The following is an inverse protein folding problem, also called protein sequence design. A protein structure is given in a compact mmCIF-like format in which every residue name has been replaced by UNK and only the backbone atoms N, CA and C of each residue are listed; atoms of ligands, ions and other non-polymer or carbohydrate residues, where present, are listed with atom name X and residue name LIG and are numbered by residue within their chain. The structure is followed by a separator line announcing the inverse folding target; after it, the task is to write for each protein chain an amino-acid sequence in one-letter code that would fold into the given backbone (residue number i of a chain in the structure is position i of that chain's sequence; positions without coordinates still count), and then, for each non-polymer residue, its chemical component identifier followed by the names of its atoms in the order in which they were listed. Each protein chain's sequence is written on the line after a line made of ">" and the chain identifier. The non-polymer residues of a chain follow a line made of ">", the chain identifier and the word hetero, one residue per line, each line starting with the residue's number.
data_IF_658862481830
#
_entry.id   IF_658862481830
#
_cell.length_a   1.000
_cell.length_b   1.000
_cell.length_c   1.000
_cell.angle_alpha   90.00
_cell.angle_beta   90.00
_cell.angle_gamma   90.00
#
_symmetry.space_group_name_H-M   'P 1'
#
loop_
_entity.id
_entity.type
_entity.pdbx_description
1 polymer ?
#
# COMPACT_ATOMS: atom_id res chain seq x y z
N UNK A 1 13.06 -1.09 -6.68
CA UNK A 1 12.24 -1.18 -5.58
C UNK A 1 11.35 -0.08 -5.84
N UNK A 2 12.10 1.14 -6.79
CA UNK A 2 11.08 2.19 -6.74
C UNK A 2 9.79 1.83 -8.07
N UNK A 3 9.85 1.14 -8.68
CA UNK A 3 8.47 0.62 -9.56
C UNK A 3 7.14 0.53 -8.84
N UNK A 4 8.45 -1.02 -7.55
CA UNK A 4 7.30 -1.64 -6.84
C UNK A 4 6.51 -1.36 -6.06
N UNK A 5 6.77 0.26 -5.55
CA UNK A 5 6.49 1.18 -4.77
C UNK A 5 5.49 1.80 -5.18
N UNK A 6 5.93 2.29 -6.69
CA UNK A 6 4.80 3.27 -7.02
C UNK A 6 3.62 2.51 -7.56
N UNK A 7 3.64 1.02 -7.67
CA UNK A 7 2.73 -0.39 -7.97
C UNK A 7 2.11 -0.19 -7.03
N UNK A 8 2.52 -0.32 -5.74
CA UNK A 8 1.35 -0.20 -4.12
C UNK A 8 0.85 0.68 -4.02
N UNK A 9 1.57 1.94 -4.05
CA UNK A 9 0.92 3.16 -4.13
C UNK A 9 -0.57 2.87 -4.89
N UNK A 10 -0.50 2.68 -6.01
CA UNK A 10 -1.53 2.63 -7.42
C UNK A 10 -2.40 2.22 -6.90
N UNK A 11 -2.05 0.78 -6.78
CA UNK A 11 -3.06 -0.06 -6.14
C UNK A 11 -3.73 0.40 -4.88
N UNK A 12 -2.63 0.08 -4.02
CA UNK A 12 -3.90 1.33 -2.91
C UNK A 12 -4.38 2.61 -2.87
N UNK A 13 -3.93 3.02 -3.60
CA UNK A 13 -5.09 3.84 -3.82
C UNK A 13 -6.45 3.65 -4.85
N UNK A 14 -6.28 3.29 -6.25
CA UNK A 14 -7.35 2.51 -6.77
C UNK A 14 -8.74 2.13 -5.53
N UNK A 15 -8.12 1.19 -4.71
CA UNK A 15 -8.74 0.50 -3.97
C UNK A 15 -9.51 1.49 -2.98
N UNK A 16 -9.24 2.87 -2.46
CA UNK A 16 -9.21 3.94 -1.71
C UNK A 16 -10.23 4.25 -2.34
N UNK A 17 -10.29 4.63 -3.74
CA UNK A 17 -10.81 5.36 -4.53
C UNK A 17 -12.23 4.47 -5.02
N UNK A 18 -12.55 3.13 -4.95
CA UNK A 18 -13.42 1.98 -5.48
C UNK A 18 -14.23 2.37 -4.05
N UNK A 19 -13.36 2.41 -2.88
CA UNK A 19 -14.08 2.43 -1.64
C UNK A 19 -15.16 3.29 -1.13
N UNK A 20 -14.52 4.49 -1.82
CA UNK A 20 -15.30 5.67 -1.27
C UNK A 20 -16.34 5.89 -2.80
N UNK A 21 -16.64 5.55 -3.95
CA UNK A 21 -17.72 5.28 -4.96
C UNK A 21 -18.69 4.53 -4.30
N UNK A 22 -18.31 3.29 -4.30
CA UNK A 22 -19.21 2.05 -3.53
C UNK A 22 -19.76 3.10 -2.06
N UNK A 23 -19.23 3.79 -1.50
CA UNK A 23 -20.01 4.43 0.30
C UNK A 23 -20.87 5.67 -0.37
N UNK A 24 -20.28 6.12 -1.56
CA UNK A 24 -21.32 7.39 -2.07
C UNK A 24 -22.84 7.42 -2.54
N UNK A 25 -22.23 6.38 -3.59
CA UNK A 25 -23.32 5.91 -4.65
C UNK A 25 -24.49 5.61 -3.83
N UNK A 26 -25.09 4.92 -2.51
CA UNK A 26 -26.07 4.51 -2.44
C UNK A 26 -26.96 5.56 -1.82
N UNK A 27 -25.55 6.89 -1.58
CA UNK A 27 -26.74 7.60 -0.95
C UNK A 27 -27.12 8.76 -2.48
N UNK A 28 -27.09 8.31 -3.70
CA UNK A 28 -27.80 9.41 -5.02
C UNK A 28 -28.50 8.03 -5.88
N UNK A 29 -28.29 6.98 -5.08
CA UNK A 29 -29.17 5.68 -5.93
C UNK A 29 -29.97 4.55 -4.96
N UNK A 30 -30.90 5.00 -4.48
CA UNK A 30 -31.34 4.34 -3.39
C UNK A 30 -31.77 2.93 -3.49
N UNK A 31 -31.99 2.44 -4.95
CA UNK A 31 -32.46 0.97 -5.46
C UNK A 31 -31.49 0.04 -5.98
N UNK A 32 -29.96 0.33 -5.00
CA UNK A 32 -28.76 -0.30 -5.12
C UNK A 32 -29.11 -1.74 -5.00
N UNK A 33 -28.79 -2.83 -5.45
CA UNK A 33 -28.63 -3.83 -4.78
C UNK A 33 -27.51 -4.17 -3.69
N UNK A 34 -27.91 -4.44 -2.19
CA UNK A 34 -27.05 -4.54 -1.48
C UNK A 34 -25.61 -5.63 -1.71
N UNK A 35 -25.92 -6.82 -2.70
CA UNK A 35 -24.91 -7.83 -3.47
C UNK A 35 -23.72 -7.00 -3.92
N UNK A 36 -24.63 -5.82 -4.76
CA UNK A 36 -23.94 -4.80 -5.92
C UNK A 36 -22.37 -4.11 -4.55
N UNK A 37 -23.00 -3.31 -3.45
CA UNK A 37 -22.68 -2.91 -2.91
C UNK A 37 -21.25 -3.13 -1.43
N UNK A 38 -21.77 -4.23 -1.40
CA UNK A 38 -20.96 -5.83 -0.44
C UNK A 38 -19.63 -5.99 -1.16
N UNK A 39 -20.25 -6.58 -2.76
CA UNK A 39 -19.24 -6.80 -3.79
C UNK A 39 -17.70 -5.96 -4.01
N UNK A 40 -18.52 -4.26 -4.04
CA UNK A 40 -17.56 -3.38 -4.35
C UNK A 40 -16.61 -3.10 -2.89
N UNK A 41 -17.23 -2.98 -1.62
CA UNK A 41 -16.72 -3.27 -0.40
C UNK A 41 -15.75 -4.53 -0.63
N UNK A 42 -15.46 -5.62 -0.57
CA UNK A 42 -14.92 -6.61 -0.62
C UNK A 42 -13.58 -6.52 -1.34
N UNK A 43 -14.14 -6.42 -2.68
CA UNK A 43 -13.16 -5.81 -4.11
C UNK A 43 -11.84 -4.63 -3.13
N UNK A 44 -12.36 -3.78 -3.30
CA UNK A 44 -11.64 -2.46 -2.50
C UNK A 44 -10.97 -2.81 -1.02
N UNK A 45 -11.30 -3.38 -0.07
CA UNK A 45 -10.56 -4.03 0.91
C UNK A 45 -9.48 -4.94 0.46
N UNK A 46 -9.65 -6.18 -0.52
CA UNK A 46 -8.48 -6.83 -1.27
C UNK A 46 -7.48 -6.09 -2.14
N UNK A 47 -7.91 -4.98 -3.11
CA UNK A 47 -6.96 -4.02 -2.77
C UNK A 47 -6.45 -3.16 -2.64
N UNK A 48 -6.90 -2.76 -1.38
CA UNK A 48 -6.29 -1.89 -0.16
C UNK A 48 -5.05 -2.81 0.47
N UNK A 49 -5.49 -4.03 1.45
CA UNK A 49 -4.49 -5.04 1.61
C UNK A 49 -3.41 -5.30 0.98
N UNK A 50 -3.60 -5.74 -0.81
CA UNK A 50 -2.67 -5.88 -1.32
C UNK A 50 -1.60 -4.48 -1.74
N UNK A 51 -2.35 -3.85 -1.70
CA UNK A 51 -1.04 -2.44 -1.71
C UNK A 51 -0.72 -2.17 -0.67
N UNK A 52 -1.42 -2.37 0.63
CA UNK A 52 -0.41 -1.79 2.22
C UNK A 52 0.17 -2.83 2.31
N UNK A 53 0.29 -4.34 1.89
CA UNK A 53 1.04 -5.38 2.02
C UNK A 53 2.37 -5.43 1.25
N UNK A 54 2.32 -4.31 -0.15
CA UNK A 54 3.20 -4.10 -1.30
C UNK A 54 4.38 -3.46 -0.69
N UNK A 55 3.66 -2.23 0.40
CA UNK A 55 4.30 -0.88 0.49
C UNK A 55 4.65 -0.97 2.22
N UNK A 56 4.60 -2.16 2.86
CA UNK A 56 4.91 -2.54 3.65
C UNK A 56 5.93 -3.04 3.86
N UNK A 57 6.10 -4.09 2.93
CA UNK A 57 7.15 -4.94 2.43
C UNK A 57 8.30 -4.44 1.89
N UNK A 58 8.24 -3.11 1.04
CA UNK A 58 9.23 -2.43 0.18
C UNK A 58 9.88 -1.55 1.05
N UNK A 59 9.26 -0.78 2.20
CA UNK A 59 9.91 -0.06 3.48
C UNK A 59 10.58 -0.81 4.48
N UNK A 60 9.90 -1.56 4.65
CA UNK A 60 10.96 -3.09 5.43
C UNK A 60 11.74 -3.44 4.94
N UNK A 61 12.30 -3.61 3.72
CA UNK A 61 13.59 -3.61 2.90
C UNK A 61 14.16 -2.64 2.36
N UNK A 62 14.02 -1.62 2.63
CA UNK A 62 14.78 -0.32 2.07
C UNK A 62 15.14 0.05 4.12
N UNK A 63 14.37 -0.01 4.66
CA UNK A 63 14.56 0.49 6.09
C UNK A 63 15.98 -0.42 6.70
N UNK A 64 15.93 -2.01 6.16
CA UNK A 64 17.06 -3.20 6.63
C UNK A 64 18.58 -2.53 5.50
N UNK A 65 17.72 -2.20 4.45
CA UNK A 65 19.35 -2.10 3.33
C UNK A 65 19.99 -0.68 4.02
N UNK A 66 19.58 0.45 4.23
CA UNK A 66 19.72 1.46 4.91
C UNK A 66 20.36 1.29 6.40
N UNK A 67 19.54 -0.14 7.30
CA UNK A 67 20.56 0.07 8.46
C UNK A 67 21.61 -1.02 8.46
N UNK A 68 21.65 -1.71 7.43
CA UNK A 68 22.93 -2.37 6.76
C UNK A 68 24.15 -1.13 6.62
N UNK A 69 23.75 -0.59 5.68
CA UNK A 69 24.71 0.38 5.09
C UNK A 69 25.32 1.26 6.29
N UNK A 70 24.52 2.15 7.16
CA UNK A 70 25.06 2.81 8.17
C UNK A 70 26.06 1.77 9.56
N UNK A 71 25.83 0.76 9.72
CA UNK A 71 27.09 -0.15 10.07
C UNK A 71 28.04 -0.27 9.42
N UNK A 72 28.09 -0.52 7.94
CA UNK A 72 29.32 -1.08 7.13
C UNK A 72 29.93 0.76 7.13
N UNK A 73 28.94 2.23 7.15
CA UNK A 73 30.04 3.25 7.25
C UNK A 73 30.53 3.46 8.41
N UNK A 74 29.71 2.98 9.25
CA UNK A 74 30.77 3.02 10.97
C UNK A 74 32.42 2.07 11.30
N UNK A 75 31.89 1.35 10.60
CA UNK A 75 33.32 0.15 10.42
C UNK A 75 34.13 0.32 9.96
N UNK A 76 33.68 0.77 8.67
CA UNK A 76 34.84 1.33 7.96
C UNK A 76 35.68 2.73 8.23
N UNK A 77 34.81 3.36 9.20
CA UNK A 77 35.81 5.09 10.02
C UNK A 77 36.52 4.50 11.27
N UNK A 78 36.01 3.07 11.92
CA UNK A 78 36.51 2.57 12.87
C UNK A 78 37.71 2.18 12.78
N UNK A 79 38.51 1.57 11.08
CA UNK A 79 39.00 0.95 10.72
C UNK A 79 40.20 2.14 10.18
N UNK A 80 40.11 3.17 9.78
CA UNK A 80 41.29 4.18 9.75
C UNK A 80 41.36 4.94 10.50
N UNK A 81 42.35 4.88 11.18
CA UNK A 81 43.18 5.82 12.43
C UNK A 81 43.12 7.14 11.92
#
# INVERSE_FOLDING_TARGET
>A
MHVLNKAGVVVFVVGVVIMMAYSVYPLFNMDVEDATMLFGVRVSMALMGIGAAILILTMSIERYRDWKKMKEEIDEKELRP
#
